data_IF_537542292591
#
_entry.id   IF_537542292591
#
_cell.length_a   1.000
_cell.length_b   1.000
_cell.length_c   1.000
_cell.angle_alpha   90.00
_cell.angle_beta   90.00
_cell.angle_gamma   90.00
#
_symmetry.space_group_name_H-M   'P 1'
#
loop_
_entity.id
_entity.type
_entity.pdbx_description
1 polymer ?
#
# COMPACT_ATOMS: atom_id res chain seq x y z
N UNK A 1 2.88 -20.78 -6.08
CA UNK A 1 3.57 -20.01 -4.73
C UNK A 1 2.79 -18.84 -4.40
N UNK A 2 2.24 -18.82 -3.41
CA UNK A 2 0.82 -17.63 -2.90
C UNK A 2 2.06 -16.30 -3.00
N UNK A 3 3.35 -15.90 -2.21
CA UNK A 3 3.93 -14.97 -2.60
C UNK A 3 3.92 -14.26 -3.93
N UNK A 4 3.69 -14.81 -5.37
CA UNK A 4 4.15 -14.67 -6.48
C UNK A 4 2.33 -14.59 -6.97
N UNK A 5 1.48 -14.71 -6.23
CA UNK A 5 0.43 -13.89 -6.63
C UNK A 5 -0.11 -12.55 -6.21
N UNK A 6 0.47 -12.33 -4.63
CA UNK A 6 0.37 -11.51 -3.94
C UNK A 6 1.03 -10.33 -4.28
N UNK A 7 2.51 -10.60 -4.73
CA UNK A 7 3.39 -9.94 -5.37
C UNK A 7 2.71 -9.29 -7.00
N UNK A 8 1.94 -9.85 -7.67
CA UNK A 8 1.26 -9.78 -9.16
C UNK A 8 -0.12 -8.96 -8.71
N UNK A 9 -1.05 -8.68 -7.61
CA UNK A 9 -1.76 -8.25 -7.04
C UNK A 9 -1.10 -6.59 -7.15
N UNK A 10 0.01 -6.69 -6.09
CA UNK A 10 0.78 -5.51 -5.60
C UNK A 10 1.27 -4.41 -6.96
N UNK A 11 1.56 -5.16 -7.93
CA UNK A 11 1.74 -4.64 -9.32
C UNK A 11 1.11 -3.77 -10.13
N UNK A 12 -0.36 -4.34 -9.74
CA UNK A 12 -1.55 -3.93 -10.31
C UNK A 12 -1.94 -2.10 -9.39
N UNK A 13 -1.27 -2.50 -8.24
CA UNK A 13 -1.80 -0.86 -7.86
C UNK A 13 -0.17 0.22 -7.75
N UNK A 14 0.57 -0.50 -8.05
CA UNK A 14 2.01 0.06 -7.92
C UNK A 14 2.98 0.20 -9.01
N UNK A 15 2.48 -0.25 -10.35
CA UNK A 15 2.93 -0.52 -11.79
C UNK A 15 4.09 -0.76 -12.35
N UNK A 16 4.30 -2.06 -11.52
CA UNK A 16 5.62 -3.31 -12.02
C UNK A 16 6.27 -2.62 -11.35
N UNK A 17 6.67 -1.64 -10.51
CA UNK A 17 7.62 -0.70 -9.36
C UNK A 17 7.71 -1.74 -7.91
N UNK A 18 9.25 -2.20 -8.00
CA UNK A 18 9.43 -2.99 -6.55
C UNK A 18 8.72 -2.25 -5.66
N UNK A 19 8.02 -3.00 -4.70
CA UNK A 19 8.08 -2.60 -3.26
C UNK A 19 7.97 -3.48 -2.69
N UNK A 20 9.48 -3.23 -1.44
CA UNK A 20 10.09 -4.42 -0.48
C UNK A 20 8.18 -4.56 0.54
N UNK A 21 8.28 -5.72 0.97
CA UNK A 21 7.66 -6.05 2.00
C UNK A 21 7.95 -7.34 2.85
N UNK A 22 6.95 -7.32 3.99
CA UNK A 22 7.49 -8.05 4.60
C UNK A 22 6.17 -9.00 5.74
N UNK A 23 5.89 -10.34 5.94
CA UNK A 23 5.00 -10.76 6.34
C UNK A 23 5.65 -10.91 7.67
N UNK A 24 3.97 -10.89 8.68
CA UNK A 24 4.57 -10.68 10.07
C UNK A 24 3.31 -11.66 10.63
N UNK A 25 3.84 -12.86 11.12
CA UNK A 25 3.31 -14.07 11.29
C UNK A 25 2.50 -13.61 12.50
N UNK A 26 3.48 -13.07 13.76
CA UNK A 26 2.06 -12.87 14.79
C UNK A 26 1.30 -11.75 15.03
N UNK A 27 1.09 -10.59 13.56
CA UNK A 27 -0.24 -10.37 13.33
C UNK A 27 -1.08 -10.74 12.74
N UNK A 28 -0.40 -11.46 11.47
CA UNK A 28 -0.73 -12.06 10.21
C UNK A 28 -1.29 -10.93 9.15
N UNK A 29 -0.35 -10.16 9.21
CA UNK A 29 -0.78 -8.83 8.20
C UNK A 29 1.06 -9.10 7.27
N UNK A 30 0.84 -8.20 6.00
CA UNK A 30 1.94 -7.88 5.10
C UNK A 30 2.13 -6.64 5.73
N UNK A 31 3.58 -6.19 5.88
CA UNK A 31 3.83 -5.03 5.58
C UNK A 31 4.61 -4.27 4.69
N UNK A 32 4.68 -2.79 4.32
CA UNK A 32 5.31 -2.27 3.53
C UNK A 32 6.24 -1.26 3.57
N UNK A 33 7.07 -1.36 2.76
CA UNK A 33 7.82 -0.28 2.49
C UNK A 33 7.82 0.63 2.42
N UNK A 34 7.50 1.81 3.25
CA UNK A 34 6.43 3.56 2.82
C UNK A 34 7.42 4.13 2.23
N UNK A 35 8.85 3.90 2.27
CA UNK A 35 9.80 4.65 1.63
C UNK A 35 9.61 4.29 -0.02
N UNK A 36 9.22 3.10 -0.41
CA UNK A 36 9.19 2.57 -1.51
C UNK A 36 7.72 2.94 -2.07
N UNK A 37 7.14 2.66 -1.58
CA UNK A 37 5.66 3.38 -2.09
C UNK A 37 5.62 4.68 -2.29
N UNK A 38 5.78 5.82 -1.21
CA UNK A 38 6.15 7.36 -1.16
C UNK A 38 6.82 7.44 -2.71
N UNK A 39 7.98 6.71 -2.75
CA UNK A 39 8.61 6.94 -4.19
C UNK A 39 8.12 6.80 -5.18
N UNK A 40 7.15 5.89 -5.09
CA UNK A 40 6.96 5.69 -6.91
C UNK A 40 5.67 6.62 -6.81
N UNK A 41 4.73 6.88 -5.87
CA UNK A 41 3.87 8.04 -5.85
C UNK A 41 4.01 9.44 -6.22
N UNK A 42 4.98 10.14 -5.42
CA UNK A 42 5.26 11.14 -5.32
C UNK A 42 6.33 11.50 -6.60
N UNK A 43 7.00 10.54 -7.04
CA UNK A 43 7.96 10.94 -8.35
C UNK A 43 9.27 11.45 -8.45
N UNK A 44 9.68 11.07 -6.80
CA UNK A 44 10.88 11.70 -5.96
C UNK A 44 12.12 11.36 -6.52
N UNK A 45 13.32 11.99 -6.49
CA UNK A 45 14.49 11.39 -7.02
C UNK A 45 14.92 10.83 -5.52
N UNK A 46 14.64 11.48 -4.58
CA UNK A 46 15.10 10.99 -2.94
C UNK A 46 13.84 10.64 -2.07
N UNK A 47 13.29 9.92 -2.20
CA UNK A 47 12.11 9.00 -1.62
C UNK A 47 12.50 9.07 -0.09
N UNK A 48 13.60 8.94 0.33
CA UNK A 48 13.98 9.16 1.94
C UNK A 48 13.86 10.21 2.87
N UNK A 49 14.15 11.49 1.84
CA UNK A 49 13.82 12.53 2.28
C UNK A 49 12.75 13.22 1.85
N UNK A 50 11.88 12.87 0.93
CA UNK A 50 10.06 13.04 0.78
C UNK A 50 9.38 12.31 2.01
N UNK A 51 9.66 11.37 2.54
CA UNK A 51 9.27 10.38 3.58
C UNK A 51 9.28 11.26 4.84
N UNK A 52 10.83 11.91 5.09
CA UNK A 52 11.04 12.31 6.44
C UNK A 52 10.29 13.76 6.54
N UNK A 53 9.83 14.40 4.99
CA UNK A 53 9.03 15.85 5.08
C UNK A 53 7.87 15.10 5.35
N UNK A 54 7.13 14.45 4.88
CA UNK A 54 5.79 13.85 4.59
C UNK A 54 5.43 13.57 6.08
N UNK A 55 6.85 12.91 6.96
CA UNK A 55 6.35 12.67 8.41
C UNK A 55 6.28 13.33 9.33
N UNK A 56 6.99 14.40 9.05
CA UNK A 56 7.08 15.38 10.11
C UNK A 56 5.85 16.32 9.55
N UNK A 57 5.32 16.58 8.74
CA UNK A 57 4.13 17.37 8.16
C UNK A 57 3.01 16.58 9.15
N UNK A 58 2.67 15.45 8.90
CA UNK A 58 1.52 14.15 9.56
C UNK A 58 1.53 14.58 10.92
N UNK A 59 2.97 14.32 11.80
CA UNK A 59 2.91 14.28 12.95
C UNK A 59 2.73 15.88 13.74
N UNK A 60 2.83 16.92 12.96
CA UNK A 60 2.10 18.32 12.92
C UNK A 60 0.88 18.29 12.89
N UNK A 61 0.29 17.89 12.37
CA UNK A 61 -0.79 18.11 11.56
C UNK A 61 -2.25 16.74 12.76
N UNK A 62 -1.25 16.31 13.24
CA UNK A 62 -1.50 15.06 15.09
C UNK A 62 -2.11 14.45 14.08
N UNK A 63 -1.46 13.76 12.80
CA UNK A 63 -2.12 12.37 12.48
C UNK A 63 -1.54 11.19 12.95
N UNK A 64 -2.39 10.30 13.63
CA UNK A 64 -1.88 8.76 14.52
C UNK A 64 -1.14 8.17 13.41
N UNK A 65 -1.08 8.44 12.43
CA UNK A 65 -0.89 7.27 11.43
C UNK A 65 0.67 7.01 11.04
N UNK A 66 1.84 7.80 11.90
CA UNK A 66 3.07 7.49 11.60
C UNK A 66 3.04 6.78 13.22
N UNK A 67 2.37 7.44 13.98
CA UNK A 67 2.65 6.20 15.34
C UNK A 67 2.01 4.10 15.17
N UNK A 68 1.72 4.35 14.22
CA UNK A 68 1.06 2.96 13.68
C UNK A 68 2.07 2.51 12.85
N UNK A 69 3.35 3.15 12.59
CA UNK A 69 4.26 2.69 11.48
C UNK A 69 5.03 2.50 12.65
N UNK A 70 5.28 0.90 12.34
CA UNK A 70 6.83 -0.20 12.48
C UNK A 70 8.21 0.22 11.94
N UNK A 71 8.79 -0.15 12.31
CA UNK A 71 10.38 -0.44 12.00
C UNK A 71 11.05 -1.75 11.96
N UNK A 72 10.90 -2.19 11.02
CA UNK A 72 11.57 -3.84 10.46
C UNK A 72 12.89 -3.29 9.44
N UNK A 73 13.64 -4.58 9.97
CA UNK A 73 14.96 -4.92 9.07
C UNK A 73 14.42 -5.50 7.46
N UNK A 74 14.55 -4.61 6.40
CA UNK A 74 14.55 -4.99 5.18
C UNK A 74 15.83 -4.70 3.91
N UNK A 75 15.96 -5.86 3.30
CA UNK A 75 16.79 -5.74 2.84
C UNK A 75 17.15 -4.73 1.58
N UNK A 76 18.49 -4.48 1.38
CA UNK A 76 18.69 -2.86 0.34
C UNK A 76 19.72 -3.14 -0.72
N UNK A 77 19.47 -2.60 -1.99
CA UNK A 77 20.42 -2.58 -2.63
C UNK A 77 21.69 -3.30 -2.50
N UNK A 78 22.51 -3.20 -1.49
CA UNK A 78 23.99 -3.49 -1.34
C UNK A 78 23.68 -4.89 -0.37
N UNK A 79 22.68 -5.68 -0.25
CA UNK A 79 22.88 -7.07 0.19
C UNK A 79 22.50 -6.67 1.70
N UNK A 80 22.85 -5.68 2.44
CA UNK A 80 22.57 -5.81 4.13
C UNK A 80 20.85 -4.74 4.33
N UNK A 81 20.48 -5.37 5.64
CA UNK A 81 19.18 -5.27 5.81
C UNK A 81 19.71 -3.85 7.14
N UNK A 82 18.72 -2.89 6.42
CA UNK A 82 18.53 -1.61 7.64
C UNK A 82 16.92 -1.91 7.81
N UNK A 83 16.91 -1.22 9.43
CA UNK A 83 15.84 -0.49 9.88
C UNK A 83 14.61 0.51 8.76
N UNK A 84 13.97 -0.23 8.54
CA UNK A 84 12.83 0.84 7.59
C UNK A 84 11.44 0.75 8.08
N UNK A 85 11.04 1.80 7.96
CA UNK A 85 9.76 2.45 8.30
C UNK A 85 8.53 1.40 7.17
N UNK A 86 7.85 0.63 7.87
CA UNK A 86 6.93 -0.10 7.39
C UNK A 86 5.23 0.18 7.51
N UNK A 87 4.55 -0.10 6.96
CA UNK A 87 3.02 0.47 7.51
C UNK A 87 2.48 -1.24 6.66
N UNK A 88 1.29 -1.45 7.47
CA UNK A 88 0.44 -2.29 6.84
C UNK A 88 -0.88 -1.47 6.21
N UNK A 89 -1.64 -2.59 5.37
CA UNK A 89 -2.76 -1.93 4.09
C UNK A 89 -2.98 -0.38 4.89
N UNK A 90 -4.04 -0.75 5.95
CA UNK A 90 -4.77 0.39 6.32
C UNK A 90 -4.01 1.84 6.48
N UNK A 91 -2.59 1.60 7.14
CA UNK A 91 -2.14 2.98 7.38
C UNK A 91 -1.23 3.21 5.85
N UNK A 92 -1.19 2.71 5.16
CA UNK A 92 -0.45 2.34 4.38
C UNK A 92 -1.04 3.45 2.93
N UNK A 93 -2.52 3.41 2.89
CA UNK A 93 -3.55 3.84 2.59
C UNK A 93 -3.73 5.15 2.93
N UNK A 94 -3.71 5.55 4.29
CA UNK A 94 -4.20 7.18 4.95
C UNK A 94 -2.89 7.56 4.54
N UNK A 95 -1.29 6.78 4.15
CA UNK A 95 -0.04 7.97 4.11
C UNK A 95 -0.24 8.21 2.84
N UNK A 96 -0.59 7.38 1.77
CA UNK A 96 -0.88 7.65 0.24
C UNK A 96 -1.78 9.03 0.29
N UNK A 97 -3.12 8.71 0.76
CA UNK A 97 -4.15 10.15 0.66
C UNK A 97 -3.10 11.73 0.92
N UNK A 98 -2.56 11.53 1.70
CA UNK A 98 -1.98 12.94 1.85
C UNK A 98 -0.19 13.19 1.12
N UNK A 99 -0.40 12.56 -0.06
CA UNK A 99 1.11 12.58 -0.85
C UNK A 99 -0.26 13.34 -1.98
N UNK A 100 0.87 14.87 -1.75
CA UNK A 100 0.43 15.89 -3.00
C UNK A 100 0.39 15.79 -4.58
N UNK A 101 0.68 14.89 -4.63
CA UNK A 101 1.39 14.65 -6.30
C UNK A 101 0.81 14.36 -7.21
N UNK A 102 0.77 14.85 -8.30
CA UNK A 102 0.13 14.22 -9.82
C UNK A 102 -0.06 12.76 -9.52
N UNK A 103 1.25 12.43 -9.73
CA UNK A 103 1.34 10.68 -9.55
C UNK A 103 0.75 9.97 -9.05
N UNK A 104 0.52 10.58 -7.62
CA UNK A 104 -0.75 9.74 -6.78
C UNK A 104 -2.12 9.84 -7.31
N UNK A 105 -2.12 10.46 -8.10
CA UNK A 105 -4.06 10.75 -8.60
C UNK A 105 -4.61 9.51 -8.90
N UNK A 106 -3.91 8.80 -9.84
CA UNK A 106 -4.81 7.49 -10.20
C UNK A 106 -4.69 6.54 -9.40
N UNK A 107 -4.44 6.33 -7.94
CA UNK A 107 -4.52 5.33 -6.90
C UNK A 107 -5.51 6.23 -6.28
N UNK A 108 -5.68 7.27 -6.03
CA UNK A 108 -6.67 7.70 -5.53
C UNK A 108 -8.00 7.75 -5.88
N UNK A 109 -7.82 8.21 -7.40
CA UNK A 109 -9.41 7.93 -7.89
C UNK A 109 -9.47 5.95 -7.95
N UNK A 110 -8.49 5.42 -7.86
CA UNK A 110 -9.23 3.73 -8.34
C UNK A 110 -9.31 3.92 -6.51
N UNK A 111 -9.13 4.70 -5.54
CA UNK A 111 -9.39 3.88 -4.10
C UNK A 111 -10.96 4.68 -4.09
N UNK A 112 -11.30 5.72 -4.65
CA UNK A 112 -12.65 6.01 -4.18
C UNK A 112 -13.32 5.04 -4.85
N UNK A 113 -13.28 4.49 -6.06
CA UNK A 113 -13.97 3.44 -6.73
C UNK A 113 -14.57 2.15 -5.67
N UNK A 114 -13.09 1.99 -5.89
CA UNK A 114 -12.94 0.83 -4.59
C UNK A 114 -14.21 0.99 -3.48
N UNK A 115 -14.01 2.15 -2.57
CA UNK A 115 -15.01 2.84 -1.75
C UNK A 115 -15.96 2.61 -2.18
N UNK A 116 -16.87 3.61 -3.37
CA UNK A 116 -17.95 3.34 -3.91
C UNK A 116 -18.31 2.18 -3.64
N UNK A 117 -17.76 0.92 -4.57
CA UNK A 117 -18.52 -0.34 -4.71
C UNK A 117 -18.55 -1.27 -3.73
N UNK A 118 -17.66 -0.51 -2.30
CA UNK A 118 -17.83 -1.36 -1.09
C UNK A 118 -19.05 -0.64 -0.17
N UNK A 119 -19.00 0.61 -0.35
CA UNK A 119 -20.66 0.91 0.25
C UNK A 119 -21.98 0.41 -0.63
N UNK A 120 -22.22 -0.12 -2.16
CA UNK A 120 -22.85 -0.68 -2.82
C UNK A 120 -23.42 -2.34 -2.04
N UNK A 121 -22.13 -2.81 -1.74
CA UNK A 121 -22.24 -4.12 -1.27
C UNK A 121 -22.61 -4.42 -0.33
N UNK A 122 -22.60 -3.02 0.71
CA UNK A 122 -23.24 -3.31 2.33
C UNK A 122 -24.67 -2.60 1.89
N UNK A 123 -25.02 -2.01 1.20
CA UNK A 123 -26.29 -1.92 0.47
C UNK A 123 -27.12 -3.20 -0.29
N UNK A 124 -26.20 -3.40 -0.67
CA UNK A 124 -26.61 -4.73 -1.76
C UNK A 124 -25.96 -6.57 -1.63
N UNK A 125 -25.82 -6.68 -0.72
CA UNK A 125 -24.49 -8.07 -0.44
C UNK A 125 -24.52 -8.76 -2.35
N UNK A 126 -25.52 -8.98 -2.52
CA UNK A 126 -25.40 -9.64 -4.25
C UNK A 126 -24.38 -9.35 -5.15
N UNK A 127 -23.87 -7.38 -4.76
CA UNK A 127 -22.78 -7.41 -5.42
C UNK A 127 -21.30 -7.85 -4.88
N UNK A 128 -21.34 -8.30 -3.67
CA UNK A 128 -19.99 -8.35 -3.29
C UNK A 128 -20.07 -10.20 -3.91
N UNK A 129 -20.77 -11.04 -3.82
CA UNK A 129 -20.73 -12.42 -4.39
C UNK A 129 -20.67 -11.73 -5.91
N UNK A 130 -21.18 -11.36 -6.56
CA UNK A 130 -20.73 -10.58 -8.29
C UNK A 130 -19.16 -10.75 -8.67
N UNK A 131 -18.40 -9.63 -7.74
CA UNK A 131 -17.59 -9.52 -7.44
C UNK A 131 -16.60 -10.25 -6.85
N UNK A 132 -16.89 -11.53 -6.25
CA UNK A 132 -15.66 -12.28 -6.00
C UNK A 132 -15.55 -13.36 -6.79
N UNK A 133 -17.15 -13.88 -7.57
CA UNK A 133 -16.52 -14.51 -8.42
C UNK A 133 -15.87 -14.35 -10.06
N UNK A 134 -16.13 -12.74 -10.08
CA UNK A 134 -15.28 -12.25 -11.54
C UNK A 134 -14.12 -12.45 -11.17
N UNK A 135 -13.52 -12.13 -9.73
CA UNK A 135 -12.18 -12.22 -9.13
C UNK A 135 -11.74 -13.85 -9.55
N UNK A 136 -12.18 -14.98 -9.25
CA UNK A 136 -11.86 -16.43 -9.21
C UNK A 136 -11.84 -16.28 -10.89
N UNK A 137 -12.87 -15.88 -11.44
CA UNK A 137 -12.24 -16.32 -12.98
C UNK A 137 -11.26 -15.97 -13.40
N UNK A 138 -10.65 -14.29 -12.91
CA UNK A 138 -9.58 -13.74 -13.36
C UNK A 138 -8.40 -14.36 -13.05
N UNK A 139 -8.67 -14.99 -12.06
CA UNK A 139 -7.42 -15.86 -11.41
C UNK A 139 -7.46 -17.27 -11.82
N UNK A 140 -8.25 -17.61 -13.03
CA UNK A 140 -8.12 -19.48 -13.37
C UNK A 140 -8.74 -20.37 -12.33
N UNK A 141 -9.58 -20.07 -10.95
CA UNK A 141 -9.45 -20.83 -10.29
C UNK A 141 -11.37 -21.68 -10.86
N UNK A 142 -11.48 -22.89 -10.61
CA UNK A 142 -12.76 -23.69 -10.74
C UNK A 142 -13.53 -23.60 -9.76
#
# INVERSE_FOLDING_TARGET
MSQKNIHHKSIVLFEHSPVRRIWVEAEEKWYFSVVDVVGILAGSANPNNYWKVLKNRLNKEGSQVVTKCNQLKLMAKDGKKYLTDVADVESMLRIIQSIPSKKAEPFKQWLAKVGQERIEEIQDPERAIVRAKKIYEQKGYK
#
